data_IF_656388953157
#
_entry.id   IF_656388953157
#
_cell.length_a   1.000
_cell.length_b   1.000
_cell.length_c   1.000
_cell.angle_alpha   90.00
_cell.angle_beta   90.00
_cell.angle_gamma   90.00
#
_symmetry.space_group_name_H-M   'P 1'
#
loop_
_entity.id
_entity.type
_entity.pdbx_description
1 polymer ?
#
# COMPACT_ATOMS: atom_id res chain seq x y z
N UNK A 1 -35.14 -2.55 -13.80
CA UNK A 1 -33.90 -2.11 -12.68
C UNK A 1 -32.45 -3.00 -12.61
N UNK A 2 -31.56 -2.81 -12.42
CA UNK A 2 -30.50 -3.62 -12.55
C UNK A 2 -30.16 -3.59 -11.26
N UNK A 3 -29.85 -4.45 -10.39
CA UNK A 3 -29.60 -4.39 -8.80
C UNK A 3 -27.97 -4.39 -8.95
N UNK A 4 -27.45 -5.36 -10.22
CA UNK A 4 -26.29 -5.60 -10.69
C UNK A 4 -25.55 -4.06 -10.50
N UNK A 5 -25.87 -3.41 -11.21
CA UNK A 5 -25.94 -1.44 -11.29
C UNK A 5 -25.13 -0.74 -9.97
N UNK A 6 -25.89 -1.63 -8.73
CA UNK A 6 -25.96 -0.91 -7.69
C UNK A 6 -24.80 -1.50 -6.66
N UNK A 7 -23.62 -1.97 -6.96
CA UNK A 7 -22.41 -2.07 -6.50
C UNK A 7 -22.60 -0.80 -5.75
N UNK A 8 -22.29 -1.26 -4.05
CA UNK A 8 -21.83 -0.37 -3.37
C UNK A 8 -20.66 0.05 -3.16
N UNK A 9 -20.27 1.46 -3.53
CA UNK A 9 -18.95 2.14 -3.82
C UNK A 9 -18.40 2.93 -2.01
N UNK A 10 -17.63 3.09 -2.17
CA UNK A 10 -17.16 4.76 -1.84
C UNK A 10 -16.37 5.50 -2.59
N UNK A 11 -15.80 6.40 -2.49
CA UNK A 11 -14.61 7.19 -3.51
C UNK A 11 -13.39 7.09 -2.51
N UNK A 12 -11.83 6.63 -3.01
CA UNK A 12 -10.85 6.49 -2.70
C UNK A 12 -9.70 7.58 -3.64
N UNK A 13 -9.03 8.25 -2.95
CA UNK A 13 -8.06 9.08 -3.42
C UNK A 13 -6.91 8.36 -2.34
N UNK A 14 -5.49 8.34 -3.68
CA UNK A 14 -4.64 7.97 -3.07
C UNK A 14 -3.60 9.01 -3.97
N UNK A 15 -3.05 9.66 -2.18
CA UNK A 15 -2.40 10.96 -2.78
C UNK A 15 -0.63 11.14 -2.42
N UNK A 16 -0.04 10.67 -2.58
CA UNK A 16 1.33 11.37 -2.42
C UNK A 16 1.76 12.69 -2.11
N UNK A 17 2.86 13.40 -2.03
CA UNK A 17 3.06 14.90 -1.75
C UNK A 17 3.35 15.42 -3.04
N UNK A 18 3.33 15.07 -4.12
CA UNK A 18 3.76 15.76 -5.19
C UNK A 18 2.76 15.19 -6.54
N UNK A 19 1.55 14.39 -5.88
CA UNK A 19 0.57 14.27 -6.97
C UNK A 19 -0.18 13.22 -6.47
N UNK A 20 -1.34 12.75 -7.28
CA UNK A 20 -2.58 12.60 -6.90
C UNK A 20 -2.45 11.09 -8.08
N UNK A 21 -2.37 10.05 -7.34
CA UNK A 21 -1.92 8.75 -7.89
C UNK A 21 -3.33 7.89 -8.57
N UNK A 22 -4.41 7.99 -7.54
CA UNK A 22 -5.47 7.56 -8.20
C UNK A 22 -6.61 8.21 -7.42
N UNK A 23 -7.71 8.42 -8.28
CA UNK A 23 -8.91 8.82 -7.65
C UNK A 23 -9.96 8.09 -8.33
N UNK A 24 -11.07 8.00 -7.98
CA UNK A 24 -12.19 7.31 -8.09
C UNK A 24 -13.32 5.99 -6.91
N UNK A 25 -14.05 5.31 -7.36
CA UNK A 25 -15.00 4.98 -6.84
C UNK A 25 -14.31 3.08 -6.49
N UNK A 26 -14.76 2.56 -5.64
CA UNK A 26 -14.17 1.32 -5.26
C UNK A 26 -14.99 0.68 -4.72
N UNK A 27 -14.76 -0.42 -4.55
CA UNK A 27 -15.66 -1.43 -3.42
C UNK A 27 -14.75 -1.86 -2.11
N UNK A 28 -13.72 -1.99 -2.19
CA UNK A 28 -12.89 -2.25 -1.14
C UNK A 28 -11.90 -1.69 -0.95
N UNK A 29 -10.88 -1.29 -0.06
CA UNK A 29 -9.39 -0.83 -0.01
C UNK A 29 -8.92 -1.77 1.34
N UNK A 30 -7.97 -2.29 1.28
CA UNK A 30 -7.07 -2.83 1.97
C UNK A 30 -5.61 -2.35 2.51
N UNK A 31 -5.93 -1.29 3.81
CA UNK A 31 -4.17 -1.61 3.56
C UNK A 31 -4.20 -2.07 4.73
N UNK A 32 -2.01 -1.39 5.01
CA UNK A 32 -1.28 -2.01 5.82
C UNK A 32 -1.02 -0.57 7.26
N UNK A 33 -1.65 -0.77 8.26
CA UNK A 33 -2.18 0.20 9.03
C UNK A 33 -0.40 -0.06 9.85
N UNK A 34 -0.25 0.83 11.09
CA UNK A 34 0.43 0.52 12.11
C UNK A 34 0.58 -0.48 12.99
N UNK A 35 -1.03 -0.99 13.12
CA UNK A 35 -1.67 -1.27 14.13
C UNK A 35 -2.09 -3.01 13.49
N UNK A 36 -1.99 -3.42 11.93
CA UNK A 36 -2.07 -4.54 11.46
C UNK A 36 -3.13 -3.98 10.15
N UNK A 37 -3.60 -5.10 9.05
CA UNK A 37 -3.95 -5.02 8.18
C UNK A 37 -5.52 -4.19 8.81
N UNK A 38 -5.78 -3.67 7.54
CA UNK A 38 -7.32 -2.69 7.65
C UNK A 38 -7.97 -2.82 6.61
N UNK A 39 -9.41 -3.09 6.39
CA UNK A 39 -9.93 -3.25 5.54
C UNK A 39 -11.13 -2.43 5.58
N UNK A 40 -11.44 -1.60 4.15
CA UNK A 40 -12.57 -1.03 4.30
C UNK A 40 -13.73 -1.37 3.05
N UNK A 41 -14.95 -0.92 3.37
CA UNK A 41 -15.62 -1.62 2.35
C UNK A 41 -16.35 0.07 2.66
N UNK A 42 -17.33 0.17 1.68
CA UNK A 42 -18.21 1.64 1.81
C UNK A 42 -18.96 1.82 3.21
N UNK A 43 -19.09 2.99 3.85
CA UNK A 43 -19.85 3.00 4.97
C UNK A 43 -19.35 2.87 6.04
N UNK A 44 -18.22 2.64 6.30
CA UNK A 44 -17.20 2.54 7.17
C UNK A 44 -16.97 3.24 8.03
N UNK A 45 -16.73 3.13 9.26
CA UNK A 45 -16.92 4.25 10.71
C UNK A 45 -16.03 4.99 10.33
N UNK A 46 -16.10 6.04 10.42
CA UNK A 46 -14.55 7.30 10.74
C UNK A 46 -13.14 6.38 11.26
N UNK A 47 -11.98 6.75 10.63
CA UNK A 47 -10.66 5.87 11.27
C UNK A 47 -9.82 6.94 10.69
N UNK A 48 -9.22 7.33 11.43
CA UNK A 48 -7.84 7.90 11.48
C UNK A 48 -6.77 7.24 11.45
N UNK A 49 -5.89 6.74 10.83
CA UNK A 49 -4.42 5.62 11.13
C UNK A 49 -3.26 6.00 10.38
N UNK A 50 -2.18 5.74 11.07
CA UNK A 50 -0.97 6.02 10.34
C UNK A 50 -0.68 4.76 9.40
N UNK A 51 0.21 4.29 8.56
CA UNK A 51 0.60 3.53 7.46
C UNK A 51 2.02 3.58 7.88
N UNK A 52 1.97 1.94 7.95
CA UNK A 52 3.49 2.02 7.53
C UNK A 52 4.21 1.03 6.02
N UNK A 53 5.27 0.72 6.27
CA UNK A 53 5.33 0.73 4.28
C UNK A 53 5.03 -0.14 4.16
N UNK A 54 3.75 -1.17 3.20
CA UNK A 54 3.26 -2.49 2.57
C UNK A 54 2.32 -1.80 1.97
N UNK A 55 1.73 -2.75 1.67
CA UNK A 55 0.63 -2.46 0.15
C UNK A 55 -0.50 -1.58 0.58
N UNK A 56 -1.34 -1.67 -0.30
CA UNK A 56 -2.85 -0.72 -0.55
C UNK A 56 -2.87 -1.56 -1.36
N UNK A 57 -4.28 -2.66 -1.20
CA UNK A 57 -4.79 -3.11 -2.40
C UNK A 57 -6.49 -2.97 -2.55
N UNK A 58 -6.71 -2.14 -4.02
CA UNK A 58 -7.56 -1.76 -4.19
C UNK A 58 -8.53 -2.30 -4.85
N UNK A 59 -9.87 -3.07 -4.79
CA UNK A 59 -10.98 -3.04 -5.86
C UNK A 59 -11.83 -2.40 -6.29
N UNK A 60 -11.51 -2.28 -7.27
CA UNK A 60 -12.04 -1.36 -8.53
C UNK A 60 -13.79 -1.67 -8.51
N UNK A 61 -14.68 -0.58 -8.89
CA UNK A 61 -15.93 -1.15 -9.45
C UNK A 61 -15.99 -1.66 -10.08
N UNK A 62 -16.50 -3.21 -10.27
CA UNK A 62 -16.80 -4.06 -10.90
C UNK A 62 -15.54 -5.53 -11.13
N UNK A 63 -14.81 -5.59 -9.74
CA UNK A 63 -13.54 -6.46 -9.08
C UNK A 63 -12.44 -6.04 -9.41
N UNK A 64 -12.30 -5.99 -10.81
CA UNK A 64 -10.65 -5.53 -10.63
C UNK A 64 -9.99 -4.83 -9.58
N UNK A 65 -8.89 -6.07 -9.55
CA UNK A 65 -7.57 -5.36 -8.08
C UNK A 65 -6.84 -4.22 -9.08
N UNK A 66 -6.40 -3.46 -7.49
CA UNK A 66 -4.70 -2.58 -8.37
C UNK A 66 -4.39 -3.08 -6.91
N UNK A 67 -2.58 -2.59 -7.01
CA UNK A 67 -2.02 -2.71 -5.98
C UNK A 67 -0.87 -1.71 -5.98
N UNK A 68 -1.04 -1.14 -4.61
CA UNK A 68 0.20 0.21 -4.44
C UNK A 68 1.48 -0.21 -3.19
N UNK A 69 2.03 -0.33 -3.51
CA UNK A 69 2.95 -0.02 -2.57
C UNK A 69 3.13 1.49 -1.93
N UNK A 70 2.99 1.22 -0.18
CA UNK A 70 3.36 3.16 0.52
C UNK A 70 4.00 2.94 0.95
N UNK A 71 5.12 4.20 1.04
CA UNK A 71 6.05 4.16 2.10
C UNK A 71 5.99 4.21 3.42
N UNK A 72 4.62 4.19 4.05
CA UNK A 72 4.22 4.82 4.87
C UNK A 72 3.38 6.23 4.69
N UNK A 73 2.76 6.52 5.78
CA UNK A 73 1.88 7.77 5.62
C UNK A 73 0.59 7.50 6.49
N UNK A 74 -0.62 8.08 6.25
CA UNK A 74 -1.81 8.07 6.53
C UNK A 74 -3.02 7.48 6.37
N UNK A 75 -3.95 6.83 6.50
CA UNK A 75 -4.89 6.59 6.04
C UNK A 75 -6.33 7.20 6.52
N UNK A 76 -7.03 8.11 6.08
CA UNK A 76 -8.61 8.84 6.79
C UNK A 76 -9.60 8.19 5.52
N UNK A 77 -10.46 7.40 6.93
CA UNK A 77 -11.68 7.15 6.44
C UNK A 77 -13.02 7.69 7.13
N UNK A 78 -13.64 8.10 6.00
CA UNK A 78 -14.92 8.23 6.01
C UNK A 78 -16.36 7.44 5.27
N UNK A 79 -17.50 7.60 5.87
CA UNK A 79 -18.66 6.50 5.18
C UNK A 79 -18.67 6.46 4.10
N UNK A 80 -18.23 7.49 3.23
CA UNK A 80 -18.82 8.22 2.17
C UNK A 80 -17.18 8.00 1.15
N UNK A 81 -16.09 8.47 1.72
CA UNK A 81 -14.51 8.41 1.30
C UNK A 81 -13.35 7.65 1.83
N UNK A 82 -12.65 8.27 1.15
CA UNK A 82 -11.44 7.14 1.79
C UNK A 82 -10.02 8.17 1.18
N UNK A 83 -9.14 8.27 1.67
CA UNK A 83 -7.81 8.95 1.65
C UNK A 83 -7.05 8.32 1.96
N UNK A 84 -5.85 8.30 1.01
CA UNK A 84 -4.76 7.44 1.39
C UNK A 84 -3.39 8.60 1.50
N UNK A 85 -3.25 8.96 2.12
CA UNK A 85 -1.83 10.44 2.23
C UNK A 85 -0.20 9.43 1.77
N UNK A 86 0.38 9.30 1.69
CA UNK A 86 1.65 8.74 1.36
C UNK A 86 2.63 9.59 1.24
N UNK A 87 4.14 8.89 1.32
CA UNK A 87 4.97 9.68 1.61
C UNK A 87 5.79 9.41 0.12
N UNK A 88 5.44 8.60 -0.56
CA UNK A 88 5.77 7.72 -1.58
C UNK A 88 4.88 6.36 -1.87
N UNK A 89 4.41 6.19 -3.52
CA UNK A 89 3.61 5.90 -3.65
C UNK A 89 4.19 4.71 -4.74
N UNK A 90 3.98 3.64 -5.07
CA UNK A 90 4.62 3.00 -6.59
C UNK A 90 3.68 1.78 -6.75
N UNK A 91 3.04 1.90 -7.81
CA UNK A 91 1.85 0.98 -8.49
C UNK A 91 2.76 -0.53 -8.88
N UNK A 92 2.38 -1.48 -8.14
CA UNK A 92 3.37 -2.67 -7.74
C UNK A 92 3.27 -3.08 -9.24
N UNK A 93 2.88 -3.02 -10.39
CA UNK A 93 3.29 -3.66 -11.46
C UNK A 93 4.38 -2.39 -12.01
N UNK A 94 4.74 -1.53 -11.55
CA UNK A 94 5.65 -0.56 -11.98
C UNK A 94 6.91 -0.63 -11.08
N UNK A 95 6.89 -1.26 -10.20
CA UNK A 95 8.16 -1.51 -9.24
C UNK A 95 9.74 -2.69 -10.20
N UNK A 96 10.45 -1.85 -9.47
CA UNK A 96 11.36 -2.93 -10.19
C UNK A 96 11.90 -4.03 -9.20
N UNK A 97 11.39 -5.16 -9.87
CA UNK A 97 11.91 -6.24 -8.51
C UNK A 97 12.94 -6.57 -8.24
N UNK A 98 14.37 -6.65 -9.75
CA UNK A 98 15.63 -6.76 -9.45
C UNK A 98 16.31 -5.53 -8.49
N UNK A 99 15.73 -4.62 -8.44
CA UNK A 99 16.30 -3.57 -7.72
C UNK A 99 15.95 -3.57 -6.09
N UNK A 100 14.69 -4.01 -5.87
CA UNK A 100 14.30 -4.34 -4.80
C UNK A 100 15.07 -6.01 -3.89
N UNK A 101 15.34 -6.58 -4.93
CA UNK A 101 15.74 -7.62 -4.51
C UNK A 101 17.04 -7.64 -4.08
N UNK A 102 18.20 -6.63 -4.72
CA UNK A 102 19.10 -6.36 -4.57
C UNK A 102 19.03 -5.25 -2.74
N UNK A 103 18.24 -4.23 -3.03
CA UNK A 103 18.22 -3.17 -1.78
C UNK A 103 18.25 -4.34 -1.22
N UNK A 104 17.02 -5.13 -0.74
CA UNK A 104 16.78 -6.29 0.38
C UNK A 104 18.15 -6.69 0.93
N UNK A 105 18.65 -7.89 -0.15
CA UNK A 105 20.49 -8.32 0.31
C UNK A 105 21.12 -7.13 0.61
N UNK A 106 21.16 -6.24 0.29
CA UNK A 106 22.43 -5.41 0.66
C UNK A 106 22.08 -4.77 2.34
N UNK A 107 20.49 -4.41 2.37
CA UNK A 107 19.84 -4.23 3.74
C UNK A 107 20.20 -5.11 4.66
N UNK A 108 20.32 -6.57 4.27
CA UNK A 108 20.64 -7.44 5.44
C UNK A 108 22.14 -7.70 5.54
N UNK A 109 22.89 -7.76 4.48
CA UNK A 109 23.88 -7.74 4.53
C UNK A 109 24.66 -6.76 5.72
N UNK A 110 24.35 -5.62 5.48
CA UNK A 110 24.48 -4.22 6.93
C UNK A 110 23.75 -4.53 8.00
N UNK A 111 22.55 -4.79 8.29
CA UNK A 111 22.30 -5.63 9.70
C UNK A 111 23.20 -6.67 10.16
N UNK A 112 23.92 -7.57 9.30
CA UNK A 112 24.42 -8.56 9.87
C UNK A 112 26.27 -8.21 9.97
N UNK A 113 26.54 -7.11 9.47
CA UNK A 113 27.85 -6.67 9.39
C UNK A 113 27.86 -6.07 11.15
N UNK A 114 27.05 -5.70 11.59
CA UNK A 114 27.31 -5.25 13.04
C UNK A 114 27.83 -3.85 12.99
N UNK A 115 27.37 -3.07 12.12
CA UNK A 115 28.51 -2.08 11.43
C UNK A 115 28.03 -0.72 12.62
N UNK A 116 28.29 0.82 12.47
CA UNK A 116 27.60 1.86 13.25
C UNK A 116 26.38 1.84 13.32
N UNK A 117 26.07 2.21 15.04
CA UNK A 117 24.63 2.12 15.01
C UNK A 117 23.49 2.74 14.08
N UNK A 118 24.43 4.06 14.00
CA UNK A 118 23.32 4.98 13.27
C UNK A 118 22.92 4.10 11.20
N UNK A 119 24.10 3.20 11.23
CA UNK A 119 23.89 2.50 9.56
C UNK A 119 22.80 1.42 9.85
N UNK A 120 23.05 0.73 11.28
CA UNK A 120 21.62 -0.43 11.83
C UNK A 120 20.06 0.13 11.47
N UNK A 121 19.94 1.71 11.87
CA UNK A 121 18.47 2.05 12.02
C UNK A 121 18.30 2.32 10.37
N UNK A 122 18.80 2.66 10.06
CA UNK A 122 18.68 3.01 8.68
C UNK A 122 18.72 1.62 7.69
N UNK A 123 19.82 1.04 7.85
CA UNK A 123 19.45 -0.55 7.19
C UNK A 123 18.02 -1.19 7.63
N UNK A 124 18.17 -1.20 8.41
CA UNK A 124 16.06 -1.64 9.04
C UNK A 124 14.99 -0.94 8.35
N UNK A 125 14.97 0.25 8.22
CA UNK A 125 14.14 1.05 7.53
C UNK A 125 14.12 -0.01 6.01
N UNK A 126 15.34 0.27 5.09
CA UNK A 126 15.98 0.12 3.66
C UNK A 126 15.05 -1.60 3.42
N UNK A 127 14.97 -2.19 4.75
CA UNK A 127 14.74 -4.03 4.82
C UNK A 127 13.30 -3.45 4.38
N UNK A 128 12.72 -2.65 5.46
CA UNK A 128 11.56 -3.05 5.71
C UNK A 128 10.74 -2.66 4.36
N UNK A 129 11.28 -1.49 3.73
CA UNK A 129 10.70 -1.02 2.36
C UNK A 129 11.24 -1.93 1.44
N UNK A 130 12.11 -2.81 1.14
CA UNK A 130 12.27 -3.36 0.02
C UNK A 130 11.46 -5.16 0.11
N UNK A 131 11.04 -5.21 1.83
CA UNK A 131 10.53 -6.61 1.76
C UNK A 131 8.95 -6.21 1.83
N UNK A 132 8.34 -4.96 1.77
CA UNK A 132 7.36 -4.53 1.28
C UNK A 132 6.98 -4.18 -0.11
N UNK A 133 8.15 -3.74 -0.75
CA UNK A 133 8.10 -3.48 -2.47
C UNK A 133 7.83 -5.27 -2.72
N UNK A 134 8.51 -6.28 -2.47
CA UNK A 134 8.36 -7.39 -2.70
C UNK A 134 7.01 -8.32 -2.60
N UNK A 135 6.35 -7.80 -1.54
CA UNK A 135 5.42 -7.81 -1.31
C UNK A 135 3.92 -7.75 -2.43
N UNK A 136 4.15 -6.20 -2.70
CA UNK A 136 3.21 -5.67 -3.35
C UNK A 136 3.21 -6.72 -4.81
N UNK A 137 4.83 -6.86 -5.40
CA UNK A 137 4.82 -7.61 -6.62
C UNK A 137 4.39 -8.87 -6.32
N UNK A 138 4.14 -9.76 -5.76
CA UNK A 138 3.87 -10.96 -5.08
C UNK A 138 2.28 -11.02 -5.12
N UNK A 139 1.85 -9.98 -4.55
CA UNK A 139 -0.26 -9.95 -4.31
C UNK A 139 -0.07 -9.85 -6.36
N UNK A 140 0.34 -9.13 -6.83
CA UNK A 140 0.35 -9.05 -8.04
C UNK A 140 -0.23 -10.47 -9.11
N UNK A 141 1.24 -11.13 -8.55
CA UNK A 141 1.55 -12.74 -9.04
C UNK A 141 0.28 -13.84 -8.89
N UNK A 142 -0.20 -13.29 -7.70
CA UNK A 142 -1.16 -14.46 -6.99
C UNK A 142 -2.88 -13.87 -7.36
N UNK A 143 -2.64 -12.77 -8.21
CA UNK A 143 -4.10 -11.82 -9.22
C UNK A 143 -4.27 -12.77 -10.49
N UNK A 144 -2.97 -12.82 -10.97
CA UNK A 144 -2.62 -12.57 -12.27
C UNK A 144 -3.13 -14.37 -12.82
N UNK A 145 -3.25 -15.07 -11.75
CA UNK A 145 -3.72 -16.67 -12.02
C UNK A 145 -4.81 -16.79 -12.04
#
# INVERSE_FOLDING_TARGET
>A
MRQTDMAITTHLDIVSAEQEIFSGVVEMVVATGELGEVGIVPGHAPLLTLLKPGEVRVTLQGGAQEVYYVSGGMLEVQPHYVTVLADAIERADEIDEAAALAAKARAEEAIASKGAEMDYSKAAAELARAVAQIRAIQKIRKHIK
#
